data_IF_448756366337
#
_entry.id   IF_448756366337
#
_cell.length_a   1.000
_cell.length_b   1.000
_cell.length_c   1.000
_cell.angle_alpha   90.00
_cell.angle_beta   90.00
_cell.angle_gamma   90.00
#
_symmetry.space_group_name_H-M   'P 1'
#
loop_
_entity.id
_entity.type
_entity.pdbx_description
1 polymer ?
#
# COMPACT_ATOMS: atom_id res chain seq x y z
N UNK A 1 24.16 50.70 9.82
CA UNK A 1 24.86 49.06 10.22
C UNK A 1 23.86 48.04 9.58
N UNK A 2 23.91 47.80 8.30
CA UNK A 2 23.19 46.39 7.77
C UNK A 2 23.78 45.37 8.38
N UNK A 3 22.76 44.67 9.41
CA UNK A 3 22.35 42.85 9.08
C UNK A 3 22.13 42.33 8.25
N UNK A 4 22.49 41.90 7.18
CA UNK A 4 22.40 40.40 6.04
C UNK A 4 21.75 39.21 7.08
N UNK A 5 20.48 38.97 6.29
CA UNK A 5 19.71 37.85 7.20
C UNK A 5 20.62 36.51 6.16
N UNK A 6 20.95 35.72 7.33
CA UNK A 6 20.84 34.46 6.56
C UNK A 6 19.23 33.45 7.00
N UNK A 7 18.31 33.80 5.48
CA UNK A 7 17.39 33.06 5.32
C UNK A 7 17.73 31.64 5.10
N UNK A 8 18.38 30.53 5.89
CA UNK A 8 18.76 29.52 5.53
C UNK A 8 17.28 28.55 5.36
N UNK A 9 17.17 28.13 3.97
CA UNK A 9 15.50 27.07 3.77
C UNK A 9 16.27 25.86 4.16
N UNK A 10 16.02 25.65 5.43
CA UNK A 10 16.10 24.60 6.46
C UNK A 10 15.64 23.12 4.82
N UNK A 11 16.63 22.45 4.65
CA UNK A 11 16.36 21.14 4.06
C UNK A 11 14.94 20.22 4.94
N UNK A 12 13.75 20.10 4.10
CA UNK A 12 12.69 18.82 4.65
C UNK A 12 13.73 17.57 5.35
N UNK A 13 13.43 17.20 5.84
CA UNK A 13 14.34 16.12 6.92
C UNK A 13 13.00 14.53 6.03
N UNK A 14 11.67 15.29 6.16
CA UNK A 14 10.90 13.61 5.91
C UNK A 14 10.02 14.45 4.88
N UNK A 15 9.20 13.88 4.46
CA UNK A 15 7.86 13.80 3.51
C UNK A 15 6.63 12.96 4.09
N UNK A 16 5.77 14.18 4.49
CA UNK A 16 4.43 13.22 4.81
C UNK A 16 3.00 12.84 4.03
N UNK A 17 2.71 11.91 4.05
CA UNK A 17 1.19 11.58 3.34
C UNK A 17 -0.11 11.22 3.94
N UNK A 18 -0.98 12.06 4.00
CA UNK A 18 -1.90 12.00 5.03
C UNK A 18 -2.68 10.05 4.70
N UNK A 19 -3.46 10.04 5.46
CA UNK A 19 -4.41 8.50 5.82
C UNK A 19 -5.29 8.78 4.59
N UNK A 20 -6.53 9.89 4.28
CA UNK A 20 -6.80 10.23 3.39
C UNK A 20 -6.43 10.31 2.03
N UNK A 21 -5.07 10.62 1.72
CA UNK A 21 -4.99 10.51 0.48
C UNK A 21 -4.16 8.86 -0.01
N UNK A 22 -3.59 8.48 0.91
CA UNK A 22 -3.04 6.97 0.73
C UNK A 22 -4.54 6.33 0.30
N UNK A 23 -5.87 6.58 1.11
CA UNK A 23 -7.33 5.86 0.81
C UNK A 23 -7.43 6.32 -0.67
N UNK A 24 -7.36 7.69 -1.01
CA UNK A 24 -7.75 8.30 -2.30
C UNK A 24 -6.79 7.08 -3.46
N UNK A 25 -5.17 6.93 -2.61
CA UNK A 25 -4.00 6.42 -3.84
C UNK A 25 -4.73 4.81 -4.37
N UNK A 26 -5.18 4.57 -3.18
CA UNK A 26 -5.42 2.49 -3.11
C UNK A 26 -6.84 2.56 -3.70
N UNK A 27 -7.63 3.64 -3.45
CA UNK A 27 -9.19 3.16 -3.93
C UNK A 27 -8.71 3.36 -5.69
N UNK A 28 -7.89 4.23 -6.04
CA UNK A 28 -8.18 4.26 -7.60
C UNK A 28 -7.97 2.69 -8.46
N UNK A 29 -7.16 1.78 -7.29
CA UNK A 29 -6.46 0.44 -7.98
C UNK A 29 -7.44 -0.30 -8.16
N UNK A 30 -8.86 -0.33 -7.51
CA UNK A 30 -10.50 -0.68 -7.52
C UNK A 30 -11.18 -0.33 -8.36
N UNK A 31 -12.36 -1.20 -8.66
CA UNK A 31 -12.59 -2.62 -8.14
C UNK A 31 -11.25 -4.05 -9.13
N UNK A 32 -11.09 -4.98 -8.54
CA UNK A 32 -10.11 -6.17 -8.75
C UNK A 32 -10.96 -6.98 -8.98
N UNK A 33 -10.56 -7.69 -10.04
CA UNK A 33 -11.44 -9.13 -10.25
C UNK A 33 -10.18 -10.19 -10.60
N UNK A 34 -10.24 -11.41 -10.05
CA UNK A 34 -9.82 -12.08 -9.80
C UNK A 34 -10.48 -13.66 -10.33
N UNK A 35 -9.72 -14.34 -11.08
CA UNK A 35 -10.41 -15.68 -11.27
C UNK A 35 -9.91 -16.97 -10.28
N UNK A 36 -11.02 -17.62 -9.21
CA UNK A 36 -10.66 -18.67 -8.86
C UNK A 36 -11.20 -19.82 -8.64
N UNK A 37 -10.36 -20.69 -8.84
CA UNK A 37 -10.49 -22.19 -9.77
C UNK A 37 -11.27 -22.60 -10.83
N UNK A 38 -10.98 -21.37 -11.90
CA UNK A 38 -11.08 -21.31 -13.03
C UNK A 38 -13.13 -21.07 -13.41
N UNK A 39 -13.31 -21.76 -12.15
CA UNK A 39 -15.54 -21.23 -12.19
C UNK A 39 -15.91 -20.37 -11.94
N UNK A 40 -14.91 -19.84 -10.66
CA UNK A 40 -15.54 -18.72 -9.76
C UNK A 40 -14.60 -17.38 -9.92
N UNK A 41 -15.20 -16.14 -10.06
CA UNK A 41 -14.81 -14.88 -9.93
C UNK A 41 -14.92 -14.37 -8.85
N UNK A 42 -13.76 -13.23 -8.44
CA UNK A 42 -13.87 -12.74 -6.70
C UNK A 42 -13.90 -11.10 -7.52
N UNK A 43 -14.30 -10.92 -7.21
CA UNK A 43 -14.61 -8.96 -7.13
C UNK A 43 -14.09 -8.66 -5.89
N UNK A 44 -13.00 -7.51 -5.86
CA UNK A 44 -12.55 -6.91 -4.45
C UNK A 44 -13.11 -5.50 -5.03
N UNK A 45 -13.92 -5.14 -4.47
CA UNK A 45 -14.15 -3.25 -4.07
C UNK A 45 -13.41 -2.53 -3.75
N UNK A 46 -13.71 -1.11 -3.42
CA UNK A 46 -12.57 -0.03 -3.36
C UNK A 46 -12.51 -0.85 -1.55
N UNK A 47 -10.83 -0.53 -1.29
CA UNK A 47 -11.01 -0.53 0.33
C UNK A 47 -11.25 0.36 1.17
N UNK A 48 -11.38 -0.05 2.57
CA UNK A 48 -11.56 1.10 3.90
C UNK A 48 -10.12 0.62 4.08
N UNK A 49 -8.93 1.99 4.48
CA UNK A 49 -7.38 1.77 4.87
C UNK A 49 -7.70 2.58 6.53
N UNK A 50 -6.67 1.73 7.17
CA UNK A 50 -6.79 2.31 8.70
C UNK A 50 -5.18 1.85 8.76
N UNK A 51 -4.29 2.83 10.10
CA UNK A 51 -3.27 3.26 10.01
C UNK A 51 -3.04 2.32 10.96
N UNK A 52 -1.86 1.50 11.23
CA UNK A 52 -1.76 0.76 12.70
C UNK A 52 -0.14 0.72 13.38
N UNK A 53 0.14 2.36 13.77
CA UNK A 53 1.46 2.40 14.47
C UNK A 53 2.23 1.74 14.90
N UNK A 54 1.56 0.94 16.00
CA UNK A 54 2.38 0.02 17.20
C UNK A 54 3.27 -0.92 15.78
N UNK A 55 2.29 -1.78 14.62
CA UNK A 55 3.48 -2.25 13.92
C UNK A 55 3.50 -2.22 13.00
N UNK A 56 3.93 -0.67 12.52
CA UNK A 56 4.51 -0.36 11.46
C UNK A 56 3.52 -0.73 9.97
N UNK A 57 2.32 -1.37 10.13
CA UNK A 57 1.26 -1.46 8.64
C UNK A 57 0.09 -0.71 8.96
N UNK A 58 -0.31 -0.73 7.34
CA UNK A 58 -1.71 -0.71 7.93
C UNK A 58 -2.94 -1.80 7.24
N UNK A 59 -4.09 -1.65 7.01
CA UNK A 59 -4.72 -2.58 7.52
C UNK A 59 -5.66 -1.99 6.49
N UNK A 60 -6.18 -3.03 5.37
CA UNK A 60 -7.30 -2.73 4.56
C UNK A 60 -8.62 -3.24 4.50
N UNK A 61 -9.68 -3.39 4.51
CA UNK A 61 -11.07 -4.13 4.98
C UNK A 61 -11.11 -3.74 2.99
N UNK A 62 -11.35 -4.93 2.79
CA UNK A 62 -11.65 -4.73 1.24
C UNK A 62 -13.03 -5.55 0.94
N UNK A 63 -14.21 -4.81 0.83
CA UNK A 63 -15.84 -5.51 0.40
C UNK A 63 -15.44 -6.20 -0.60
N UNK A 64 -15.96 -7.70 -0.83
CA UNK A 64 -15.77 -8.77 -1.84
C UNK A 64 -17.15 -9.10 -2.08
N UNK A 65 -16.98 -9.64 -3.68
CA UNK A 65 -18.56 -10.47 -3.95
C UNK A 65 -17.79 -11.67 -4.80
N UNK A 66 -18.31 -12.96 -4.41
CA UNK A 66 -18.21 -14.12 -4.92
C UNK A 66 -19.42 -14.27 -6.08
N UNK A 67 -18.90 -15.03 -7.49
CA UNK A 67 -20.25 -14.85 -8.40
C UNK A 67 -19.41 -16.29 -9.29
N UNK A 68 -19.98 -17.13 -9.96
CA UNK A 68 -19.74 -18.01 -10.66
C UNK A 68 -21.06 -18.73 -11.17
N UNK A 69 -20.99 -19.56 -12.66
CA UNK A 69 -21.54 -20.56 -12.69
C UNK A 69 -21.81 -21.60 -11.92
N UNK A 70 -21.19 -22.09 -11.48
CA UNK A 70 -21.13 -23.07 -10.42
C UNK A 70 -22.11 -22.83 -8.91
N UNK A 71 -21.89 -21.65 -8.58
CA UNK A 71 -22.80 -21.12 -7.33
C UNK A 71 -24.26 -20.89 -8.07
N UNK A 72 -24.73 -20.81 -6.53
CA UNK A 72 -26.70 -20.94 -6.70
C UNK A 72 -27.17 -19.30 -7.10
N UNK A 73 -26.19 -18.57 -6.48
CA UNK A 73 -26.24 -16.61 -6.29
C UNK A 73 -25.03 -16.34 -6.03
N UNK A 74 -24.75 -14.61 -6.08
CA UNK A 74 -23.88 -14.26 -5.69
C UNK A 74 -23.94 -13.94 -4.05
N UNK A 75 -22.38 -14.39 -3.20
CA UNK A 75 -22.13 -14.32 -2.14
C UNK A 75 -21.21 -12.40 -2.02
N UNK A 76 -21.52 -12.27 -1.02
CA UNK A 76 -21.07 -11.06 -0.27
C UNK A 76 -20.01 -11.18 0.60
N UNK A 77 -18.87 -10.36 0.90
CA UNK A 77 -18.23 -10.80 1.64
C UNK A 77 -17.27 -9.70 2.20
N UNK A 78 -15.84 -10.13 2.47
CA UNK A 78 -14.60 -9.06 2.78
C UNK A 78 -13.25 -9.84 3.30
N UNK A 79 -12.40 -8.89 2.45
CA UNK A 79 -11.20 -9.43 2.82
C UNK A 79 -10.43 -8.62 3.74
N UNK A 80 -9.80 -9.04 4.56
CA UNK A 80 -8.97 -7.90 5.61
C UNK A 80 -7.60 -8.88 5.70
N UNK A 81 -7.24 -7.47 5.26
CA UNK A 81 -5.19 -7.98 4.98
C UNK A 81 -4.23 -6.72 5.90
N UNK A 82 -3.19 -7.21 6.53
CA UNK A 82 -2.34 -6.13 7.07
C UNK A 82 -1.23 -6.29 6.18
N UNK A 83 -0.54 -4.98 5.56
CA UNK A 83 0.58 -5.14 5.24
C UNK A 83 1.58 -3.70 5.44
N UNK A 84 2.98 -4.08 5.30
CA UNK A 84 4.12 -3.02 5.62
C UNK A 84 4.24 -2.24 4.18
N UNK A 85 4.69 -1.15 4.07
CA UNK A 85 5.18 -0.35 2.94
C UNK A 85 7.22 -0.61 3.13
N UNK A 86 7.39 -0.87 1.53
CA UNK A 86 8.63 -0.52 1.41
C UNK A 86 8.70 0.52 0.30
N UNK A 87 9.63 1.11 -0.17
CA UNK A 87 10.43 1.99 -1.33
C UNK A 87 10.67 0.88 -2.36
N UNK A 88 10.54 1.29 -3.29
CA UNK A 88 11.27 0.29 -4.48
C UNK A 88 11.87 1.35 -5.63
N UNK A 89 12.92 1.35 -5.46
CA UNK A 89 14.30 2.77 -6.06
C UNK A 89 13.37 2.63 -7.33
N UNK A 90 13.39 1.33 -8.11
CA UNK A 90 13.34 1.08 -9.10
C UNK A 90 12.28 2.05 -10.66
N UNK A 91 11.68 1.91 -9.68
CA UNK A 91 10.48 2.66 -10.20
C UNK A 91 9.93 4.25 -9.31
N UNK A 92 10.40 3.90 -8.06
CA UNK A 92 10.19 5.53 -7.30
C UNK A 92 9.19 5.31 -6.51
N UNK A 93 8.51 4.38 -6.18
CA UNK A 93 7.41 3.71 -5.67
C UNK A 93 7.28 3.58 -4.54
N UNK A 94 6.46 3.56 -3.34
CA UNK A 94 5.71 2.93 -2.73
C UNK A 94 4.98 1.28 -2.72
N UNK A 95 5.47 0.15 -2.08
CA UNK A 95 4.92 -0.56 -2.70
C UNK A 95 4.64 -1.50 -1.08
N UNK A 96 3.20 -2.41 -1.17
CA UNK A 96 2.86 -3.27 0.09
C UNK A 96 3.93 -4.04 -0.18
N UNK A 97 4.58 -4.76 0.53
CA UNK A 97 4.90 -5.83 1.74
C UNK A 97 4.63 -6.37 2.92
N UNK A 98 5.14 -7.81 2.37
CA UNK A 98 4.80 -8.30 3.92
C UNK A 98 3.24 -8.62 4.11
N UNK A 99 2.70 -9.08 3.24
CA UNK A 99 1.15 -9.38 3.07
C UNK A 99 0.76 -10.41 4.10
N UNK A 100 -0.17 -9.95 5.25
CA UNK A 100 -0.98 -11.44 6.25
C UNK A 100 -2.43 -11.00 6.07
N UNK A 101 -3.23 -11.81 5.80
CA UNK A 101 -4.23 -12.14 5.53
C UNK A 101 -4.52 -12.48 6.91
N UNK A 102 -5.99 -11.51 7.62
CA UNK A 102 -6.33 -11.55 8.72
C UNK A 102 -7.76 -12.52 8.69
N UNK A 103 -8.48 -12.20 7.58
CA UNK A 103 -9.48 -12.92 7.00
C UNK A 103 -10.11 -12.80 5.39
N UNK A 104 -10.63 -13.91 5.21
CA UNK A 104 -11.66 -13.52 3.86
C UNK A 104 -12.39 -14.92 4.07
N UNK A 105 -14.05 -14.46 3.77
CA UNK A 105 -14.88 -14.40 4.51
C UNK A 105 -16.19 -14.34 3.71
N UNK A 106 -17.01 -15.37 2.88
CA UNK A 106 -18.43 -14.77 1.86
C UNK A 106 -19.39 -15.32 3.37
N UNK A 107 -20.52 -14.43 3.12
CA UNK A 107 -22.20 -14.65 4.06
C UNK A 107 -22.27 -15.91 3.22
N UNK A 108 -22.76 -16.69 4.07
CA UNK A 108 -23.68 -17.83 3.64
C UNK A 108 -23.36 -18.80 2.98
N UNK A 109 -21.87 -18.79 2.34
CA UNK A 109 -20.91 -19.78 1.73
C UNK A 109 -20.71 -21.50 2.55
N UNK A 110 -21.02 -22.24 2.08
CA UNK A 110 -20.83 -23.32 2.26
C UNK A 110 -19.61 -23.66 2.86
N UNK A 111 -19.21 -24.48 4.00
CA UNK A 111 -18.07 -24.68 4.60
C UNK A 111 -16.95 -25.61 3.53
N UNK A 112 -17.24 -26.04 2.61
CA UNK A 112 -16.18 -26.65 1.61
C UNK A 112 -15.59 -25.46 0.51
N UNK A 113 -16.86 -24.57 0.39
CA UNK A 113 -15.94 -23.80 -0.54
C UNK A 113 -15.74 -22.58 0.06
N UNK A 114 -15.87 -22.51 1.50
CA UNK A 114 -15.08 -21.12 2.28
C UNK A 114 -13.26 -21.56 2.22
N UNK A 115 -13.26 -23.28 3.05
CA UNK A 115 -12.41 -23.80 2.63
C UNK A 115 -11.41 -23.75 1.56
N UNK A 116 -11.98 -23.66 0.45
CA UNK A 116 -11.34 -23.90 -1.37
C UNK A 116 -11.11 -22.86 -1.15
N UNK A 117 -11.76 -21.84 -0.97
CA UNK A 117 -11.53 -19.97 -0.86
C UNK A 117 -10.22 -19.71 -0.57
N UNK A 118 -10.28 -20.18 1.05
CA UNK A 118 -9.29 -20.17 1.99
C UNK A 118 -7.83 -20.29 1.48
N UNK A 119 -7.82 -21.35 0.64
CA UNK A 119 -6.14 -21.71 0.27
C UNK A 119 -5.85 -21.10 -0.63
N UNK A 120 -6.91 -19.89 -1.80
CA UNK A 120 -6.31 -19.05 -2.57
C UNK A 120 -6.17 -17.29 -1.81
N UNK A 121 -6.95 -17.64 -0.42
CA UNK A 121 -6.60 -15.67 0.06
C UNK A 121 -5.01 -15.14 0.03
N UNK A 122 -4.16 -15.56 0.38
CA UNK A 122 -2.97 -15.51 0.62
C UNK A 122 -2.12 -14.84 -0.72
N UNK A 123 -2.48 -15.58 -2.10
CA UNK A 123 -1.90 -15.07 -3.40
C UNK A 123 -3.11 -14.04 -3.70
N UNK A 124 -4.54 -14.38 -3.69
CA UNK A 124 -5.12 -13.29 -3.86
C UNK A 124 -4.83 -12.07 -2.76
N UNK A 125 -4.48 -12.16 -2.00
CA UNK A 125 -4.16 -10.78 -1.27
C UNK A 125 -2.58 -10.34 -1.52
N UNK A 126 -2.22 -11.10 -2.31
CA UNK A 126 -0.35 -10.46 -2.80
C UNK A 126 -0.56 -10.18 -3.98
N UNK A 127 -1.27 -11.00 -4.93
CA UNK A 127 -1.90 -10.39 -6.42
C UNK A 127 -2.47 -8.84 -6.09
N UNK A 128 -3.42 -8.82 -4.92
CA UNK A 128 -4.26 -7.37 -4.82
C UNK A 128 -3.17 -6.61 -4.47
N UNK A 129 -2.60 -6.69 -3.25
CA UNK A 129 -1.73 -5.67 -2.47
C UNK A 129 -0.40 -5.38 -3.00
N UNK A 130 -0.16 -6.62 -3.83
CA UNK A 130 1.66 -6.39 -4.28
C UNK A 130 2.09 -5.31 -5.94
N UNK A 131 0.78 -5.09 -6.01
CA UNK A 131 0.47 -4.04 -7.20
C UNK A 131 0.52 -2.56 -7.05
N UNK A 132 -0.08 -2.09 -5.67
CA UNK A 132 -0.32 -1.08 -5.27
C UNK A 132 0.62 -0.01 -4.69
N UNK A 133 1.21 0.57 -5.76
CA UNK A 133 1.79 2.03 -5.77
C UNK A 133 1.00 2.90 -4.85
N UNK A 134 0.85 3.25 -3.65
CA UNK A 134 0.66 3.58 -2.57
C UNK A 134 1.04 5.53 -3.35
N UNK A 135 2.26 5.53 -3.66
CA UNK A 135 2.76 7.31 -3.62
C UNK A 135 3.25 7.02 -4.77
N UNK A 136 3.64 7.70 -6.21
CA UNK A 136 4.93 8.10 -6.64
C UNK A 136 5.49 9.55 -6.43
N UNK A 137 6.30 9.34 -5.75
CA UNK A 137 6.95 10.70 -5.39
C UNK A 137 6.60 11.33 -6.61
N UNK A 138 5.67 12.71 -6.49
CA UNK A 138 5.30 13.29 -7.61
C UNK A 138 7.12 14.08 -8.26
N UNK A 139 7.31 14.21 -9.39
CA UNK A 139 7.93 14.74 -10.03
C UNK A 139 9.10 15.97 -9.90
N UNK A 140 8.37 16.82 -9.11
CA UNK A 140 8.31 17.78 -8.47
C UNK A 140 8.91 18.35 -7.21
N UNK A 141 8.76 16.83 -6.23
CA UNK A 141 9.45 16.66 -4.84
C UNK A 141 10.47 15.75 -5.01
N UNK A 142 10.83 14.98 -5.96
CA UNK A 142 11.88 14.54 -6.51
C UNK A 142 12.76 15.09 -7.50
N UNK A 143 12.56 16.17 -8.12
CA UNK A 143 13.40 17.27 -8.18
C UNK A 143 14.13 17.70 -7.61
N UNK A 144 13.26 18.42 -6.11
CA UNK A 144 13.93 18.65 -5.26
C UNK A 144 15.04 17.71 -4.36
N UNK A 145 14.40 16.62 -4.00
CA UNK A 145 14.95 15.54 -3.55
C UNK A 145 16.45 15.02 -4.25
N UNK A 146 16.35 14.92 -5.77
CA UNK A 146 17.64 14.78 -6.58
C UNK A 146 18.46 16.11 -6.24
N UNK A 147 18.08 17.28 -6.54
CA UNK A 147 19.15 18.28 -6.34
C UNK A 147 19.50 18.54 -5.11
N UNK A 148 19.06 17.83 -3.89
CA UNK A 148 20.02 17.52 -2.89
C UNK A 148 20.62 16.96 -2.43
N UNK A 149 20.39 15.74 -3.46
CA UNK A 149 21.15 14.56 -3.49
C UNK A 149 20.40 13.57 -2.33
N UNK A 150 19.06 13.51 -1.95
CA UNK A 150 18.86 12.92 -1.03
C UNK A 150 18.01 11.70 -1.67
N UNK A 151 17.80 10.89 -0.86
CA UNK A 151 16.78 9.57 -1.25
C UNK A 151 15.96 9.16 -0.06
N UNK A 152 14.62 8.89 -0.32
CA UNK A 152 13.71 7.64 0.78
C UNK A 152 14.63 7.17 1.44
N UNK A 153 14.23 7.17 2.69
CA UNK A 153 14.85 6.46 3.96
C UNK A 153 13.61 5.98 4.65
N UNK A 154 13.88 5.34 5.73
CA UNK A 154 12.74 4.70 6.31
C UNK A 154 11.12 5.37 6.63
N UNK A 155 10.52 4.84 6.62
CA UNK A 155 9.21 4.69 6.42
C UNK A 155 8.55 4.46 7.44
N UNK A 156 7.76 4.95 8.16
CA UNK A 156 6.91 5.43 9.69
C UNK A 156 5.54 5.86 9.27
N UNK A 157 4.34 4.64 9.84
CA UNK A 157 3.16 4.80 9.67
C UNK A 157 3.17 5.51 11.08
N UNK A 158 2.16 6.64 11.20
CA UNK A 158 1.54 7.02 11.71
C UNK A 158 -0.24 7.25 12.55
N UNK A 159 -0.47 7.60 13.77
CA UNK A 159 -2.12 7.52 13.43
C UNK A 159 -2.45 8.46 12.11
N UNK A 160 -1.47 9.01 11.41
CA UNK A 160 -2.50 10.55 10.70
C UNK A 160 -1.93 10.10 9.28
N UNK A 161 -0.77 8.97 9.23
CA UNK A 161 -0.25 8.74 7.86
C UNK A 161 1.02 8.40 8.02
N UNK A 162 1.86 8.19 6.73
CA UNK A 162 2.66 7.91 6.48
C UNK A 162 4.26 9.13 6.85
N UNK A 163 5.39 8.63 7.39
CA UNK A 163 6.36 9.91 7.10
C UNK A 163 7.16 8.91 6.61
N UNK A 164 7.53 9.45 5.43
CA UNK A 164 9.03 8.94 5.04
C UNK A 164 10.37 10.32 4.71
N UNK A 165 11.25 9.49 5.78
CA UNK A 165 12.63 9.92 6.69
C UNK A 165 13.22 10.75 4.77
N UNK A 166 13.79 12.07 4.82
CA UNK A 166 14.86 11.76 3.41
C UNK A 166 16.10 12.02 3.95
N UNK A 167 16.97 11.19 3.47
CA UNK A 167 18.29 10.95 3.92
C UNK A 167 19.06 11.36 3.00
N UNK A 168 20.44 11.64 2.72
CA UNK A 168 21.50 11.70 2.52
C UNK A 168 21.95 10.58 1.23
N UNK A 169 21.66 10.47 -0.07
CA UNK A 169 22.50 9.40 -1.08
C UNK A 169 23.86 9.46 -0.58
N UNK A 170 24.33 8.00 -0.42
CA UNK A 170 25.92 8.02 -0.04
C UNK A 170 26.45 7.77 -1.31
N UNK A 171 27.08 8.93 -1.08
CA UNK A 171 27.85 9.26 -2.91
C UNK A 171 28.86 7.65 -2.86
N UNK A 172 28.27 7.19 -3.92
CA UNK A 172 29.01 6.14 -4.88
C UNK A 172 30.58 6.65 -4.76
N UNK A 173 31.72 6.83 -3.91
CA UNK A 173 32.78 7.10 -4.26
C UNK A 173 33.27 7.19 -2.88
N UNK A 174 33.87 6.56 -2.44
CA UNK A 174 35.08 5.86 -1.86
C UNK A 174 36.15 4.73 -1.72
N UNK A 175 36.12 4.09 -2.70
CA UNK A 175 37.12 2.99 -2.62
C UNK A 175 38.55 3.84 -2.74
N UNK A 176 39.22 3.94 -1.80
CA UNK A 176 40.68 3.71 -1.45
C UNK A 176 41.44 2.45 -2.30
#
# INVERSE_FOLDING_TARGET
MAATGCSGKSVPSSVSVSQQKLQEMLARRFPRQFPVAGLLQLDLKAPQLSMLPERNMLNAVIPAELSGKVLKEQYSGLLNVDFALRYEPTDRTLRAYQIKVNQLSMDGLSPALSDMLGTYATALAEQAMGQVVLYQLQDQDLALVDALAMEPGAITVTAQGLTVALVQKASAGSKR
#
